data_IF_617165435272
#
_entry.id   IF_617165435272
#
_cell.length_a   1.000
_cell.length_b   1.000
_cell.length_c   1.000
_cell.angle_alpha   90.00
_cell.angle_beta   90.00
_cell.angle_gamma   90.00
#
_symmetry.space_group_name_H-M   'P 1'
#
loop_
_entity.id
_entity.type
_entity.pdbx_description
1 polymer ?
#
# COMPACT_ATOMS: atom_id res chain seq x y z
N UNK A 1 4.17 -25.36 1.71
CA UNK A 1 3.21 -24.24 1.16
C UNK A 1 3.76 -23.60 0.55
N UNK A 2 4.13 -23.73 -0.65
CA UNK A 2 4.60 -22.25 -1.36
C UNK A 2 3.61 -21.51 -1.70
N UNK A 3 3.26 -20.31 -1.41
CA UNK A 3 2.31 -19.37 -1.63
C UNK A 3 2.86 -19.24 -2.95
N UNK A 4 2.17 -18.52 -4.19
CA UNK A 4 2.77 -18.44 -5.28
C UNK A 4 3.20 -16.61 -5.12
N UNK A 5 4.31 -16.88 -4.96
CA UNK A 5 4.78 -15.03 -4.61
C UNK A 5 4.20 -14.28 -6.15
N UNK A 6 3.22 -13.25 -5.98
CA UNK A 6 2.49 -12.95 -7.41
C UNK A 6 3.61 -11.74 -7.59
N UNK A 7 4.50 -11.59 -8.61
CA UNK A 7 5.24 -10.55 -9.30
C UNK A 7 4.34 -9.70 -9.36
N UNK A 8 5.24 -8.54 -8.57
CA UNK A 8 4.35 -7.32 -8.98
C UNK A 8 4.66 -6.69 -9.92
N UNK A 9 3.50 -6.47 -10.62
CA UNK A 9 3.40 -5.56 -12.12
C UNK A 9 2.80 -4.21 -12.26
N UNK A 10 3.10 -3.08 -13.40
CA UNK A 10 2.35 -1.44 -13.15
C UNK A 10 1.26 -2.02 -13.63
N UNK A 11 0.29 -3.01 -13.96
CA UNK A 11 -1.09 -3.31 -13.77
C UNK A 11 -1.19 -3.99 -12.39
N UNK A 12 -0.95 -4.43 -11.55
CA UNK A 12 -1.32 -5.19 -10.43
C UNK A 12 -1.97 -3.87 -9.49
N UNK A 13 -3.23 -4.31 -9.09
CA UNK A 13 -4.24 -3.70 -8.41
C UNK A 13 -3.73 -3.88 -6.91
N UNK A 14 -3.10 -3.70 -5.81
CA UNK A 14 -3.09 -3.70 -4.53
C UNK A 14 -4.57 -2.78 -3.46
N UNK A 15 -4.69 -4.07 -3.04
CA UNK A 15 -5.73 -3.91 -1.58
C UNK A 15 -5.08 -4.38 -0.16
N UNK A 16 -5.84 -3.68 0.20
CA UNK A 16 -5.43 -3.89 2.06
C UNK A 16 -5.60 -5.36 2.16
N UNK A 17 -4.76 -6.21 2.81
CA UNK A 17 -5.42 -8.07 2.96
C UNK A 17 -6.32 -8.09 4.14
N UNK A 18 -7.27 -9.31 3.91
CA UNK A 18 -8.00 -9.47 4.85
C UNK A 18 -7.55 -9.46 6.31
N UNK A 19 -8.39 -9.06 7.26
CA UNK A 19 -8.17 -9.19 8.39
C UNK A 19 -7.30 -7.64 9.15
N UNK A 20 -6.88 -6.75 7.99
CA UNK A 20 -6.05 -5.80 7.94
C UNK A 20 -7.62 -4.54 7.64
N UNK A 21 -7.38 -3.63 8.68
CA UNK A 21 -7.74 -2.12 8.26
C UNK A 21 -7.24 -1.10 8.21
N UNK A 22 -7.03 0.02 6.78
CA UNK A 22 -6.33 0.94 6.93
C UNK A 22 -7.38 2.09 7.66
N UNK A 23 -6.94 3.34 8.80
CA UNK A 23 -7.58 3.89 8.99
C UNK A 23 -7.03 5.33 9.42
N UNK A 24 -7.45 6.38 9.52
CA UNK A 24 -6.65 7.88 9.71
C UNK A 24 -6.89 7.53 11.61
N UNK A 25 -5.97 8.09 11.79
CA UNK A 25 -6.08 8.26 13.89
C UNK A 25 -5.75 9.94 13.73
N UNK A 26 -6.51 10.54 14.29
CA UNK A 26 -6.35 11.87 14.37
C UNK A 26 -5.83 12.67 15.78
N UNK A 27 -5.46 11.75 16.63
CA UNK A 27 -4.57 11.89 17.71
C UNK A 27 -3.21 12.25 17.42
N UNK A 28 -2.72 11.53 16.12
CA UNK A 28 -1.36 10.94 16.28
C UNK A 28 -1.27 11.44 14.66
N UNK A 29 -2.51 12.32 14.14
CA UNK A 29 -1.99 12.62 12.49
C UNK A 29 -1.66 11.75 11.73
N UNK A 30 -2.01 10.76 11.77
CA UNK A 30 -1.27 9.48 10.75
C UNK A 30 -2.40 8.38 10.42
N UNK A 31 -2.00 7.54 9.11
CA UNK A 31 -2.33 6.51 8.97
C UNK A 31 -1.73 5.65 9.51
N UNK A 32 -2.77 4.27 10.51
CA UNK A 32 -2.57 3.50 10.86
C UNK A 32 -3.20 1.84 10.19
N UNK A 33 -2.54 0.79 10.75
CA UNK A 33 -2.99 -0.46 10.22
C UNK A 33 -3.66 -1.24 11.09
N UNK A 34 -4.91 -1.24 11.43
CA UNK A 34 -4.88 -2.37 12.13
C UNK A 34 -5.51 -3.47 12.07
N UNK A 35 -5.31 -4.33 13.02
CA UNK A 35 -5.70 -6.21 13.11
C UNK A 35 -5.78 -6.72 14.00
N UNK A 36 -6.09 -7.75 13.95
CA UNK A 36 -6.78 -8.58 15.67
C UNK A 36 -5.84 -8.28 16.99
N UNK A 37 -4.43 -8.76 16.44
CA UNK A 37 -3.57 -8.38 17.63
C UNK A 37 -2.73 -7.75 17.83
N UNK A 38 -2.97 -5.99 17.02
CA UNK A 38 -2.49 -4.40 17.31
C UNK A 38 -2.97 -4.12 15.93
N UNK A 39 -1.88 -2.88 16.09
CA UNK A 39 -1.51 -1.97 15.19
C UNK A 39 -0.53 -1.86 14.41
N UNK A 40 -0.48 -1.05 13.22
CA UNK A 40 1.09 -0.67 13.11
C UNK A 40 0.82 0.75 12.29
N UNK A 41 1.87 1.73 13.27
CA UNK A 41 1.54 3.07 12.46
C UNK A 41 2.22 3.09 11.04
N UNK A 42 1.86 4.02 10.51
CA UNK A 42 2.73 4.50 9.17
C UNK A 42 2.76 5.94 9.12
N UNK A 43 4.33 5.78 8.33
CA UNK A 43 4.68 7.16 7.86
C UNK A 43 3.76 7.84 6.94
N UNK A 44 4.08 8.95 6.74
CA UNK A 44 3.47 9.96 6.29
C UNK A 44 3.12 8.94 4.75
N UNK A 45 4.85 8.61 3.72
CA UNK A 45 4.92 7.88 2.63
C UNK A 45 4.01 6.75 2.79
N UNK A 46 4.35 6.05 3.36
CA UNK A 46 3.62 4.88 3.64
C UNK A 46 2.23 5.27 3.62
N UNK A 47 1.60 5.94 4.54
CA UNK A 47 0.02 5.89 4.71
C UNK A 47 -0.28 6.41 3.14
N UNK A 48 -0.37 7.17 2.47
CA UNK A 48 -0.44 8.05 1.43
C UNK A 48 -0.54 6.67 0.28
N UNK A 49 0.49 5.89 0.26
CA UNK A 49 0.59 4.53 -0.60
C UNK A 49 -0.54 3.94 -0.42
N UNK A 50 -0.43 3.18 0.98
CA UNK A 50 -1.90 2.51 1.39
C UNK A 50 -3.57 3.03 1.19
N UNK A 51 -3.52 4.34 1.61
CA UNK A 51 -4.29 5.02 0.70
C UNK A 51 -5.25 4.78 -0.38
N UNK A 52 -4.18 4.65 -1.47
CA UNK A 52 -4.20 4.16 -2.44
C UNK A 52 -4.43 2.99 -3.25
N UNK A 53 -4.06 1.88 -2.37
CA UNK A 53 -4.01 0.10 -2.59
C UNK A 53 -5.77 -0.15 -2.00
N UNK A 54 -6.78 0.46 -3.09
CA UNK A 54 -7.88 0.07 -2.85
C UNK A 54 -8.52 -0.90 -3.12
N UNK A 55 -7.65 -1.93 -4.50
CA UNK A 55 -7.92 -3.12 -5.31
C UNK A 55 -8.22 -2.23 -6.85
N UNK A 56 -8.52 -1.05 -6.95
CA UNK A 56 -8.97 -0.58 -8.07
C UNK A 56 -8.12 -0.32 -8.64
N UNK A 57 -7.18 0.74 -8.25
CA UNK A 57 -6.04 1.64 -8.78
C UNK A 57 -4.61 0.80 -9.34
N UNK A 58 -4.27 0.71 -10.34
CA UNK A 58 -2.91 -0.13 -10.43
C UNK A 58 -1.62 0.75 -9.81
N UNK A 59 -0.66 0.18 -10.30
CA UNK A 59 0.23 0.69 -9.44
C UNK A 59 0.90 1.92 -10.58
N UNK A 60 0.87 1.47 -11.76
CA UNK A 60 1.39 3.24 -12.77
C UNK A 60 0.38 3.79 -12.34
N UNK A 61 -1.23 3.60 -11.89
CA UNK A 61 -2.04 4.62 -11.60
C UNK A 61 -1.96 5.51 -10.69
N UNK A 62 -1.51 4.53 -9.18
CA UNK A 62 -1.12 5.14 -7.71
C UNK A 62 0.57 6.33 -7.84
N UNK A 63 1.12 5.48 -8.81
CA UNK A 63 2.55 6.41 -8.78
C UNK A 63 2.21 7.24 -9.71
N UNK A 64 1.34 7.49 -10.63
CA UNK A 64 1.06 8.94 -11.32
C UNK A 64 0.37 10.02 -10.59
N UNK A 65 -1.02 9.55 -9.77
CA UNK A 65 -1.49 10.10 -8.82
C UNK A 65 -0.58 10.61 -7.42
N UNK A 66 0.47 9.99 -6.86
CA UNK A 66 1.12 10.28 -5.55
C UNK A 66 2.22 11.35 -6.34
N UNK A 67 2.81 10.99 -7.57
CA UNK A 67 3.78 12.29 -8.36
C UNK A 67 2.98 13.28 -8.43
N UNK A 68 1.69 13.30 -9.12
CA UNK A 68 0.93 14.60 -9.29
C UNK A 68 0.58 14.68 -7.89
N UNK A 69 0.44 14.69 -6.57
CA UNK A 69 -0.12 14.89 -5.22
C UNK A 69 1.32 15.39 -4.84
N UNK A 70 1.94 15.45 -4.80
CA UNK A 70 3.31 15.85 -3.98
C UNK A 70 3.87 16.41 -5.07
N UNK A 71 3.91 17.10 -6.57
CA UNK A 71 4.27 17.88 -7.00
C UNK A 71 5.98 17.38 -7.50
N UNK A 72 6.40 15.89 -7.91
CA UNK A 72 7.55 15.49 -8.08
C UNK A 72 6.91 13.91 -8.49
N UNK A 73 8.81 13.32 -9.49
CA UNK A 73 8.73 12.45 -9.81
C UNK A 73 9.64 11.39 -9.66
N UNK A 74 9.78 10.16 -10.29
CA UNK A 74 9.91 9.20 -10.13
C UNK A 74 9.91 8.44 -8.54
N UNK A 75 9.08 8.23 -8.31
CA UNK A 75 8.29 7.76 -7.23
C UNK A 75 8.42 6.33 -7.14
N UNK A 76 8.20 5.47 -8.55
CA UNK A 76 7.97 4.33 -8.90
C UNK A 76 8.79 3.42 -8.38
N UNK A 77 9.91 3.08 -8.14
CA UNK A 77 10.73 2.33 -7.51
C UNK A 77 10.34 2.60 -5.62
N UNK A 78 9.94 3.48 -5.14
CA UNK A 78 9.92 4.05 -3.58
C UNK A 78 8.35 2.95 -3.65
N UNK A 79 7.08 3.32 -4.53
CA UNK A 79 5.66 2.84 -3.89
C UNK A 79 6.23 1.02 -4.18
N UNK A 80 7.05 0.77 -5.37
CA UNK A 80 6.91 -0.82 -6.05
C UNK A 80 7.77 -1.41 -4.52
N UNK A 81 8.34 -0.71 -3.76
CA UNK A 81 9.54 -1.35 -2.87
C UNK A 81 8.82 -1.66 -1.70
N UNK A 82 7.68 -0.26 -1.59
CA UNK A 82 6.87 -0.23 -0.26
C UNK A 82 5.72 -1.57 -0.37
N UNK A 83 5.20 -1.64 -1.80
CA UNK A 83 4.16 -2.77 -2.09
C UNK A 83 5.06 -3.66 -1.89
N UNK A 84 6.00 -4.27 -2.02
CA UNK A 84 6.63 -5.57 -2.13
C UNK A 84 6.52 -5.65 -0.44
N UNK A 85 7.23 -4.81 0.12
CA UNK A 85 7.39 -5.22 1.26
C UNK A 85 6.27 -5.31 2.25
N UNK A 86 5.41 -4.76 1.90
CA UNK A 86 3.55 -5.04 2.40
C UNK A 86 3.16 -5.61 2.04
N UNK A 87 3.39 -6.39 1.26
CA UNK A 87 2.68 -7.78 0.81
C UNK A 87 3.40 -8.96 1.27
N UNK A 88 5.24 -8.64 1.49
CA UNK A 88 5.53 -9.84 2.71
C UNK A 88 5.24 -10.06 3.77
N UNK A 89 4.60 -8.54 4.13
CA UNK A 89 3.67 -8.86 5.63
C UNK A 89 2.64 -9.18 5.95
N UNK A 90 1.74 -9.27 4.36
CA UNK A 90 0.36 -9.54 4.79
C UNK A 90 -0.91 -8.32 5.02
N UNK A 91 -0.04 -7.29 4.73
CA UNK A 91 -0.83 -6.06 4.45
C UNK A 91 -1.77 -5.97 3.38
N UNK A 92 -0.83 -6.40 1.80
CA UNK A 92 -1.20 -5.72 0.72
C UNK A 92 -1.77 -7.42 0.15
N UNK A 93 -2.73 -7.23 -0.66
CA UNK A 93 -2.90 -8.22 -1.51
C UNK A 93 -2.87 -7.81 -2.88
N UNK A 94 -2.83 -8.41 -4.36
CA UNK A 94 -3.59 -8.00 -5.44
C UNK A 94 -3.97 -9.56 -5.89
N UNK A 95 -5.03 -9.20 -7.13
CA UNK A 95 -5.64 -10.66 -7.68
C UNK A 95 -4.75 -10.40 -9.38
N UNK A 96 -4.42 -11.30 -9.73
CA UNK A 96 -3.96 -11.67 -11.07
C UNK A 96 -5.14 -10.87 -12.17
#
# INVERSE_FOLDING_TARGET
MSENKKVLTPESRPRVGPGFRLQWEPVQDCHVLLYPEGMVRLNGSAGEIMKRCDGESSIAAIVADLEQAFDTTGLEPEVRGFVEMAAQQNWLRWDA
#
